data_IF_520475332150
#
_entry.id   IF_520475332150
#
_cell.length_a   1.000
_cell.length_b   1.000
_cell.length_c   1.000
_cell.angle_alpha   90.00
_cell.angle_beta   90.00
_cell.angle_gamma   90.00
#
_symmetry.space_group_name_H-M   'P 1'
#
loop_
_entity.id
_entity.type
_entity.pdbx_description
1 polymer ?
#
# COMPACT_ATOMS: atom_id res chain seq x y z
N UNK A 1 -2.44 -16.93 8.27
CA UNK A 1 -1.78 -16.59 7.39
C UNK A 1 -0.20 -16.45 7.80
N UNK A 2 0.84 -16.95 6.88
CA UNK A 2 1.73 -17.03 7.66
C UNK A 2 2.61 -15.57 7.65
N UNK A 3 3.25 -15.01 8.57
CA UNK A 3 3.94 -14.21 8.98
C UNK A 3 4.97 -14.11 7.98
N UNK A 4 5.51 -13.02 7.25
CA UNK A 4 6.30 -12.82 6.54
C UNK A 4 7.82 -12.31 6.82
N UNK A 5 8.67 -11.96 6.85
CA UNK A 5 9.81 -11.22 7.86
C UNK A 5 10.30 -10.10 6.37
N UNK A 6 9.64 -8.98 7.13
CA UNK A 6 9.58 -8.13 6.14
C UNK A 6 10.86 -7.07 6.17
N UNK A 7 11.90 -7.27 6.67
CA UNK A 7 13.19 -7.27 6.90
C UNK A 7 13.71 -6.80 5.72
N UNK A 8 13.94 -8.02 4.59
CA UNK A 8 14.30 -8.20 3.46
C UNK A 8 13.64 -7.64 2.34
N UNK A 9 12.12 -7.23 2.51
CA UNK A 9 11.65 -6.43 1.37
C UNK A 9 11.46 -4.91 1.59
N UNK A 10 12.24 -4.25 3.03
CA UNK A 10 12.27 -3.02 3.52
C UNK A 10 12.71 -2.13 1.58
N UNK A 11 12.13 -1.05 1.55
CA UNK A 11 12.64 0.03 0.54
C UNK A 11 12.23 -1.09 -0.91
N UNK A 12 11.67 -2.07 -1.18
CA UNK A 12 11.14 -3.07 -2.39
C UNK A 12 10.35 -2.21 -2.67
N UNK A 13 9.38 -2.51 -3.94
CA UNK A 13 8.20 -2.06 -4.40
C UNK A 13 7.39 -2.70 -4.65
N UNK A 14 5.84 -2.73 -4.25
CA UNK A 14 4.86 -3.51 -3.83
C UNK A 14 3.57 -2.90 -5.00
N UNK A 15 3.18 -3.85 -5.95
CA UNK A 15 1.90 -2.96 -6.42
C UNK A 15 1.05 -4.12 -6.02
N UNK A 16 -0.11 -3.37 -5.25
CA UNK A 16 -1.50 -3.49 -4.87
C UNK A 16 -2.71 -3.45 -5.29
N UNK A 17 -3.13 -4.37 -6.37
CA UNK A 17 -4.87 -4.01 -7.19
C UNK A 17 -5.30 -4.32 -6.32
N UNK A 18 -6.90 -3.36 -6.55
CA UNK A 18 -8.54 -2.95 -5.72
C UNK A 18 -7.51 -3.08 -3.95
N UNK A 19 -6.22 -1.52 -3.87
CA UNK A 19 -6.02 -0.98 -2.76
C UNK A 19 -7.11 0.09 -2.06
N UNK A 20 -8.06 -0.12 -2.85
CA UNK A 20 -9.13 1.17 -2.25
C UNK A 20 -9.39 0.45 -1.25
N UNK A 21 -9.81 -0.63 -0.79
CA UNK A 21 -10.67 -1.49 -0.02
C UNK A 21 -10.45 -2.46 0.56
N UNK A 22 -11.14 -3.17 1.65
CA UNK A 22 -11.19 -4.53 2.09
C UNK A 22 -9.93 -5.22 2.22
N UNK A 23 -9.27 -6.42 1.59
CA UNK A 23 -8.46 -7.01 2.23
C UNK A 23 -6.64 -6.32 1.19
N UNK A 24 -7.22 -5.89 -0.10
CA UNK A 24 -6.05 -4.80 -0.81
C UNK A 24 -5.75 -3.95 -0.05
N UNK A 25 -6.50 -2.62 0.27
CA UNK A 25 -6.27 -2.13 0.89
C UNK A 25 -5.52 -2.40 3.06
N UNK A 26 -5.69 -3.05 3.58
CA UNK A 26 -5.11 -3.89 4.44
C UNK A 26 -3.72 -4.54 3.81
N UNK A 27 -3.43 -4.86 2.75
CA UNK A 27 -2.44 -5.40 2.52
C UNK A 27 -1.70 -3.78 2.07
N UNK A 28 -1.74 -3.10 1.26
CA UNK A 28 -1.21 -2.10 1.01
C UNK A 28 -0.59 -1.16 2.28
N UNK A 29 -1.43 -1.23 3.78
CA UNK A 29 -0.99 -0.33 4.52
C UNK A 29 -0.01 -1.48 5.11
N UNK A 30 -0.20 -2.75 5.20
CA UNK A 30 0.64 -3.24 6.00
C UNK A 30 2.59 -3.16 5.57
N UNK A 31 2.32 -2.85 4.19
CA UNK A 31 3.68 -2.92 3.34
C UNK A 31 3.94 -1.47 3.58
N UNK A 32 3.17 -0.73 3.66
CA UNK A 32 3.70 0.76 3.88
C UNK A 32 4.47 1.16 4.88
N UNK A 33 3.87 0.30 6.28
CA UNK A 33 4.34 0.17 7.76
C UNK A 33 5.86 -0.90 7.85
N UNK A 34 5.98 -1.59 7.39
CA UNK A 34 7.10 -2.34 6.53
C UNK A 34 8.13 -2.05 5.83
N UNK A 35 7.99 -0.32 5.43
CA UNK A 35 9.46 0.23 4.64
C UNK A 35 9.42 -0.22 3.22
N UNK A 36 8.00 -0.80 2.80
CA UNK A 36 8.03 -1.21 0.98
C UNK A 36 7.19 0.33 0.76
N UNK A 37 7.39 0.60 -0.64
CA UNK A 37 7.45 1.60 -1.60
C UNK A 37 5.92 1.08 -1.88
N UNK A 38 4.61 1.40 -1.78
CA UNK A 38 3.76 0.55 -2.21
C UNK A 38 2.78 1.83 -3.28
N UNK A 39 2.67 0.95 -4.14
CA UNK A 39 2.02 1.75 -5.21
C UNK A 39 0.48 0.91 -5.21
N UNK A 40 -0.59 1.99 -4.52
CA UNK A 40 -2.01 1.60 -4.93
C UNK A 40 -3.04 1.75 -6.17
N UNK A 41 -2.70 0.65 -6.88
CA UNK A 41 -3.68 0.78 -7.97
C UNK A 41 -5.50 -0.02 -7.67
N UNK A 42 -6.11 0.97 -8.04
CA UNK A 42 -7.76 0.79 -7.89
C UNK A 42 -8.03 2.10 -8.81
N UNK A 43 -9.59 1.39 -9.22
CA UNK A 43 -10.59 1.97 -9.97
C UNK A 43 -11.03 3.55 -9.12
N UNK A 44 -11.19 3.39 -7.87
CA UNK A 44 -11.87 4.56 -7.61
C UNK A 44 -10.62 5.58 -7.18
N UNK A 45 -10.44 6.90 -7.72
CA UNK A 45 -9.35 7.60 -7.19
C UNK A 45 -9.62 8.38 -6.26
N UNK A 46 -10.66 8.45 -5.23
CA UNK A 46 -10.96 9.13 -3.88
C UNK A 46 -10.64 8.19 -3.12
N UNK A 47 -10.97 6.53 -3.20
CA UNK A 47 -10.61 5.87 -1.91
C UNK A 47 -9.14 5.90 -1.79
N UNK A 48 -8.77 5.39 -3.48
CA UNK A 48 -7.52 4.96 -3.88
C UNK A 48 -6.01 5.54 -3.17
N UNK A 49 -6.16 7.17 -3.45
CA UNK A 49 -5.72 8.58 -3.06
C UNK A 49 -5.51 8.06 -1.57
N UNK A 50 -6.87 8.46 -0.80
CA UNK A 50 -7.07 8.37 0.51
C UNK A 50 -5.84 7.31 1.00
N UNK A 51 -5.88 6.28 0.41
CA UNK A 51 -5.01 4.77 1.28
C UNK A 51 -3.88 5.35 0.86
N UNK A 52 -3.41 5.94 -0.43
CA UNK A 52 -1.52 6.12 -0.26
C UNK A 52 -1.62 7.42 0.56
N UNK A 53 -2.36 8.44 0.67
CA UNK A 53 -2.30 9.53 1.79
C UNK A 53 -2.10 8.87 2.95
N UNK A 54 -2.89 7.89 3.28
CA UNK A 54 -2.71 7.66 4.61
C UNK A 54 -1.65 6.79 4.93
N UNK A 55 -0.95 6.04 4.13
CA UNK A 55 0.24 5.16 4.52
C UNK A 55 1.57 6.69 4.34
N UNK A 56 1.10 7.42 3.60
CA UNK A 56 2.36 8.52 3.62
C UNK A 56 2.36 9.60 5.07
N UNK A 57 1.08 9.55 6.00
CA UNK A 57 1.01 10.57 7.08
C UNK A 57 1.90 9.52 7.94
N UNK A 58 1.88 8.27 7.68
CA UNK A 58 2.32 7.20 9.14
C UNK A 58 4.11 7.61 8.63
N UNK A 59 4.37 7.95 7.66
CA UNK A 59 5.85 7.93 7.55
C UNK A 59 6.01 6.63 6.50
N UNK A 60 5.39 6.50 5.67
CA UNK A 60 5.69 5.15 4.51
C UNK A 60 5.49 5.99 3.41
N UNK A 61 5.67 5.37 1.99
CA UNK A 61 5.81 5.81 0.94
C UNK A 61 4.80 5.16 0.33
N UNK A 62 3.98 5.71 -0.33
CA UNK A 62 2.81 5.42 -1.49
C UNK A 62 2.55 6.42 -2.43
N UNK A 63 1.87 5.69 -3.70
CA UNK A 63 1.55 6.63 -4.61
C UNK A 63 0.26 6.06 -5.29
N UNK A 64 -0.82 6.27 -5.74
CA UNK A 64 -1.79 5.82 -6.36
C UNK A 64 -2.02 6.01 -7.90
N UNK A 65 -2.50 5.18 -8.51
CA UNK A 65 -2.53 5.04 -9.91
C UNK A 65 -4.27 4.41 -10.17
N UNK A 66 -4.79 5.19 -11.02
CA UNK A 66 -5.85 4.68 -11.30
C UNK A 66 -6.10 3.29 -12.43
N UNK A 67 -6.56 2.56 -12.16
CA UNK A 67 -6.37 1.20 -12.79
C UNK A 67 -8.17 1.07 -13.75
#
# INVERSE_FOLDING_TARGET
MKMMNFNSVRDKVAIVTGASRGIGRAIAECFGENGMKVVCAARSAQQGQAVADGICAKGGDAIFIQT
#
